data_IF_215335443401
#
_entry.id   IF_215335443401
#
_cell.length_a   1.000
_cell.length_b   1.000
_cell.length_c   1.000
_cell.angle_alpha   90.00
_cell.angle_beta   90.00
_cell.angle_gamma   90.00
#
_symmetry.space_group_name_H-M   'P 1'
#
loop_
_entity.id
_entity.type
_entity.pdbx_description
1 polymer ?
#
# COMPACT_ATOMS: atom_id res chain seq x y z
N UNK A 1 -26.12 -20.07 2.75
CA UNK A 1 -26.53 -18.61 2.21
C UNK A 1 -24.86 -17.92 2.07
N UNK A 2 -24.59 -17.75 1.04
CA UNK A 2 -23.49 -17.47 0.51
C UNK A 2 -23.65 -16.17 0.51
N UNK A 3 -22.89 -15.38 1.62
CA UNK A 3 -22.99 -14.12 1.41
C UNK A 3 -22.81 -13.20 0.42
N UNK A 4 -23.55 -12.37 -0.39
CA UNK A 4 -23.11 -11.61 -1.63
C UNK A 4 -21.84 -11.19 -1.36
N UNK A 5 -21.34 -11.65 -2.44
CA UNK A 5 -19.72 -10.65 -3.10
C UNK A 5 -20.38 -9.50 -2.52
N UNK A 6 -19.25 -8.60 -1.98
CA UNK A 6 -19.24 -6.81 -1.99
C UNK A 6 -19.84 -6.31 -3.32
N UNK A 7 -21.36 -6.14 -3.79
CA UNK A 7 -21.88 -6.38 -4.98
C UNK A 7 -21.68 -4.65 -5.41
N UNK A 8 -21.82 -4.90 -6.79
CA UNK A 8 -21.37 -3.70 -8.33
C UNK A 8 -22.51 -2.44 -7.56
N UNK A 9 -23.63 -2.64 -6.74
CA UNK A 9 -24.27 -1.97 -6.05
C UNK A 9 -23.61 -0.67 -5.29
N UNK A 10 -22.68 -1.27 -4.59
CA UNK A 10 -21.63 0.29 -3.95
C UNK A 10 -20.97 0.47 -5.02
N UNK A 11 -20.46 0.48 -6.49
CA UNK A 11 -19.54 0.82 -7.27
C UNK A 11 -20.24 2.33 -7.65
N UNK A 12 -21.82 1.84 -8.18
CA UNK A 12 -22.72 3.13 -8.57
C UNK A 12 -22.92 3.92 -7.63
N UNK A 13 -22.88 3.99 -6.61
CA UNK A 13 -23.46 4.88 -5.18
C UNK A 13 -21.80 5.97 -4.54
N UNK A 14 -20.81 5.84 -5.39
CA UNK A 14 -19.81 6.01 -4.54
C UNK A 14 -18.58 6.72 -5.45
N UNK A 15 -18.73 7.59 -5.94
CA UNK A 15 -17.85 8.63 -7.03
C UNK A 15 -16.74 8.96 -6.30
N UNK A 16 -16.10 7.94 -5.17
CA UNK A 16 -14.58 8.80 -4.52
C UNK A 16 -13.38 7.44 -4.45
N UNK A 17 -12.40 7.86 -5.39
CA UNK A 17 -11.10 6.77 -5.31
C UNK A 17 -10.46 7.12 -3.63
N UNK A 18 -9.98 5.87 -3.25
CA UNK A 18 -9.16 6.37 -2.35
C UNK A 18 -8.18 6.79 -2.20
N UNK A 19 -7.51 7.55 -1.12
CA UNK A 19 -6.23 8.62 -1.29
C UNK A 19 -5.02 8.02 -1.67
N UNK A 20 -5.19 7.12 -1.75
CA UNK A 20 -4.45 5.84 -2.59
C UNK A 20 -4.30 5.63 -4.47
N UNK A 21 -5.71 5.62 -4.73
CA UNK A 21 -6.00 5.48 -5.56
C UNK A 21 -5.54 7.15 -7.01
N UNK A 22 -6.13 8.22 -6.17
CA UNK A 22 -5.71 9.27 -6.43
C UNK A 22 -3.76 9.84 -7.07
N UNK A 23 -3.05 8.71 -6.49
CA UNK A 23 -1.56 8.68 -7.18
C UNK A 23 -1.04 7.90 -8.25
N UNK A 24 -1.97 6.61 -8.15
CA UNK A 24 -1.31 5.34 -9.25
C UNK A 24 -2.63 5.83 -10.41
N UNK A 25 -2.35 6.22 -11.62
CA UNK A 25 -3.19 6.55 -12.75
C UNK A 25 -2.44 5.07 -13.74
N UNK A 26 -0.97 4.54 -13.26
CA UNK A 26 -0.48 3.74 -13.70
C UNK A 26 -0.94 2.21 -13.55
N UNK A 27 -1.97 2.10 -12.27
CA UNK A 27 -2.26 0.64 -12.28
C UNK A 27 -3.33 0.33 -13.41
N UNK A 28 -4.34 0.99 -13.72
CA UNK A 28 -5.01 0.65 -15.15
C UNK A 28 -4.94 1.44 -16.17
N UNK A 29 -5.68 0.86 -17.43
CA UNK A 29 -5.68 1.67 -18.70
C UNK A 29 -5.09 0.81 -19.66
N UNK A 30 -4.65 2.07 -20.90
CA UNK A 30 -4.10 0.77 -21.69
C UNK A 30 -2.43 0.23 -21.68
N UNK A 31 -1.72 1.11 -20.74
CA UNK A 31 -0.60 0.17 -20.46
C UNK A 31 -0.61 -0.06 -18.97
N UNK A 32 -1.00 -0.54 -18.37
CA UNK A 32 -1.32 -0.96 -16.67
C UNK A 32 0.17 -1.49 -16.47
N UNK A 33 0.53 -0.76 -15.05
CA UNK A 33 1.83 -0.84 -14.49
C UNK A 33 1.64 -1.41 -12.76
N UNK A 34 0.69 -2.29 -12.91
CA UNK A 34 0.27 -2.88 -11.07
C UNK A 34 1.73 -3.07 -10.80
N UNK A 35 2.63 -2.80 -10.75
CA UNK A 35 3.82 -2.89 -9.79
C UNK A 35 4.02 -1.49 -9.48
N UNK A 36 3.36 -0.78 -10.27
CA UNK A 36 3.30 1.15 -9.57
C UNK A 36 2.79 0.74 -8.21
N UNK A 37 2.15 -0.06 -8.10
CA UNK A 37 1.02 0.51 -6.92
C UNK A 37 1.25 -0.60 -5.48
N UNK A 38 0.92 0.16 -4.52
CA UNK A 38 1.56 -0.63 -3.23
C UNK A 38 0.47 -1.90 -3.05
N UNK A 39 -0.51 -2.14 -3.35
CA UNK A 39 -1.89 -3.26 -3.47
C UNK A 39 -1.42 -4.62 -3.97
N UNK A 40 -0.71 -3.85 -5.39
CA UNK A 40 -0.14 -5.02 -6.80
C UNK A 40 1.39 -5.75 -5.34
N UNK A 41 2.12 -5.09 -4.49
CA UNK A 41 3.14 -6.36 -3.64
C UNK A 41 2.48 -6.63 -2.23
N UNK A 42 1.35 -6.44 -1.64
CA UNK A 42 0.38 -6.92 -1.03
C UNK A 42 0.04 -8.70 -1.50
N UNK A 43 -1.17 -8.12 -2.53
CA UNK A 43 -1.21 -9.10 -3.45
C UNK A 43 0.33 -10.38 -3.82
N UNK A 44 1.54 -10.23 -4.58
CA UNK A 44 2.68 -10.96 -4.75
C UNK A 44 2.72 -11.29 -3.16
N UNK A 45 2.79 -10.59 -2.40
CA UNK A 45 3.21 -11.58 -0.79
C UNK A 45 2.42 -12.53 -0.57
N UNK A 46 1.09 -12.07 -0.59
CA UNK A 46 -0.05 -13.17 -0.01
C UNK A 46 -0.16 -14.32 -1.00
N UNK A 47 0.23 -14.37 -2.27
CA UNK A 47 0.68 -15.45 -3.02
C UNK A 47 1.49 -16.70 -2.58
N UNK A 48 2.74 -16.19 -1.71
CA UNK A 48 3.49 -17.01 -1.19
C UNK A 48 3.11 -17.30 -0.38
N UNK A 49 2.64 -16.81 0.59
CA UNK A 49 1.60 -17.77 1.76
C UNK A 49 1.68 -18.66 1.69
N UNK A 50 2.00 -19.95 2.19
CA UNK A 50 1.75 -21.28 1.97
C UNK A 50 0.39 -21.63 2.65
N UNK A 51 0.52 -21.11 3.61
CA UNK A 51 -1.13 -21.40 4.23
C UNK A 51 -2.01 -20.68 3.71
N UNK A 52 -2.21 -19.56 3.12
CA UNK A 52 -3.02 -19.14 2.39
C UNK A 52 -3.10 -19.73 0.94
N UNK A 53 -2.09 -20.42 -0.08
CA UNK A 53 -2.08 -20.86 -0.80
C UNK A 53 -2.85 -22.14 -0.74
N UNK A 54 -2.94 -23.04 0.12
CA UNK A 54 -3.31 -24.43 0.68
C UNK A 54 -4.74 -24.02 0.87
N UNK A 55 -5.74 -22.88 1.42
CA UNK A 55 -6.70 -22.10 1.92
C UNK A 55 -7.11 -22.25 0.16
N UNK A 56 -6.68 -21.37 -0.72
CA UNK A 56 -7.03 -21.48 -2.22
C UNK A 56 -7.60 -22.94 -2.71
N UNK A 57 -6.23 -23.97 -2.44
CA UNK A 57 -6.47 -25.12 -3.52
C UNK A 57 -7.58 -25.80 -2.94
N UNK A 58 -7.86 -25.84 -0.66
CA UNK A 58 -9.18 -26.30 -0.49
C UNK A 58 -10.59 -25.41 -1.10
N UNK A 59 -10.16 -24.48 -2.06
CA UNK A 59 -11.82 -23.71 -2.35
C UNK A 59 -11.94 -22.69 -1.33
N UNK A 60 -10.92 -22.25 -0.31
CA UNK A 60 -11.51 -21.37 0.89
C UNK A 60 -11.80 -21.97 2.15
N UNK A 61 -11.75 -23.37 2.63
CA UNK A 61 -11.88 -24.16 3.25
C UNK A 61 -10.41 -23.71 4.02
N UNK A 62 -10.49 -24.04 5.67
CA UNK A 62 -9.75 -23.49 6.60
C UNK A 62 -9.25 -22.63 7.52
N UNK A 63 -8.07 -22.58 7.99
CA UNK A 63 -7.68 -21.49 8.53
C UNK A 63 -8.41 -19.96 7.93
N UNK A 64 -7.62 -19.83 6.65
CA UNK A 64 -7.86 -18.45 5.99
C UNK A 64 -8.90 -18.72 5.68
N UNK A 65 -9.99 -19.05 5.93
CA UNK A 65 -11.73 -19.16 5.40
C UNK A 65 -11.91 -17.56 5.18
N UNK A 66 -11.97 -16.89 6.24
CA UNK A 66 -12.57 -15.72 6.47
C UNK A 66 -11.49 -14.29 5.55
N UNK A 67 -10.14 -14.52 5.26
CA UNK A 67 -9.70 -14.02 4.34
C UNK A 67 -9.92 -14.57 2.81
N UNK A 68 -10.04 -15.59 2.77
CA UNK A 68 -10.46 -16.38 1.37
C UNK A 68 -11.52 -15.50 0.90
N UNK A 69 -12.65 -15.46 1.65
CA UNK A 69 -14.19 -14.53 1.34
C UNK A 69 -13.53 -12.86 1.33
N UNK A 70 -12.78 -12.34 1.70
CA UNK A 70 -12.37 -10.94 1.39
C UNK A 70 -11.35 -10.97 0.17
N UNK A 71 -10.19 -12.06 -0.30
CA UNK A 71 -9.33 -11.90 -0.71
C UNK A 71 -9.44 -13.09 -2.21
N UNK A 72 -10.50 -13.57 -1.82
CA UNK A 72 -10.29 -14.80 -3.09
C UNK A 72 -9.52 -15.63 -3.16
N UNK A 73 -9.63 -16.29 -4.53
CA UNK A 73 -8.17 -17.20 -4.98
C UNK A 73 -7.28 -16.06 -5.60
N UNK A 74 -5.66 -16.02 -4.71
CA UNK A 74 -4.61 -15.22 -5.31
C UNK A 74 -3.77 -15.78 -6.00
N UNK A 75 -4.14 -17.03 -6.64
CA UNK A 75 -3.54 -17.39 -7.17
C UNK A 75 -2.94 -17.55 -8.86
N UNK A 76 -4.27 -16.53 -9.30
CA UNK A 76 -4.23 -15.65 -10.36
C UNK A 76 -3.16 -14.82 -10.56
N UNK A 77 -2.62 -14.40 -12.01
CA UNK A 77 -1.31 -14.07 -12.45
C UNK A 77 -1.97 -12.50 -13.01
N UNK A 78 -3.58 -12.23 -13.72
CA UNK A 78 -4.22 -11.04 -13.26
C UNK A 78 -4.26 -10.60 -12.11
N UNK A 79 -3.62 -9.47 -11.68
CA UNK A 79 -3.82 -8.87 -10.66
C UNK A 79 -5.17 -7.94 -10.73
N UNK A 80 -5.06 -6.82 -12.37
CA UNK A 80 -6.02 -6.27 -12.35
C UNK A 80 -7.68 -6.25 -11.87
N UNK A 81 -7.69 -7.82 -13.19
CA UNK A 81 -8.98 -8.82 -12.72
C UNK A 81 -9.73 -8.99 -11.56
N UNK A 82 -8.31 -9.22 -10.63
CA UNK A 82 -8.14 -9.29 -8.92
C UNK A 82 -8.31 -8.45 -7.80
N UNK A 83 -7.78 -7.37 -8.41
CA UNK A 83 -8.26 -6.12 -7.60
C UNK A 83 -9.86 -5.42 -8.17
N UNK A 84 -10.15 -5.52 -9.11
CA UNK A 84 -11.28 -5.03 -9.49
C UNK A 84 -12.72 -5.96 -9.19
N UNK A 85 -12.17 -7.45 -9.15
CA UNK A 85 -13.01 -8.08 -8.26
C UNK A 85 -12.90 -7.93 -6.68
N UNK A 86 -12.32 -7.84 -6.19
CA UNK A 86 -11.78 -7.93 -4.72
C UNK A 86 -11.08 -6.52 -4.17
N UNK A 87 -9.95 -6.74 -4.38
CA UNK A 87 -9.42 -5.29 -3.76
C UNK A 87 -9.54 -3.93 -3.88
N UNK A 88 -10.23 -3.83 -5.09
CA UNK A 88 -11.08 -2.30 -4.51
C UNK A 88 -11.60 -2.24 -3.16
N UNK A 89 -12.15 -2.84 -2.93
CA UNK A 89 -13.16 -2.32 -1.95
C UNK A 89 -12.80 -2.78 -0.49
N UNK A 90 -11.67 -3.64 -0.85
CA UNK A 90 -10.88 -3.89 0.39
C UNK A 90 -9.71 -2.33 0.78
N UNK A 91 -9.13 -2.16 -0.22
CA UNK A 91 -8.45 -0.58 0.01
C UNK A 91 -9.40 0.50 0.47
N UNK A 92 -10.60 0.55 0.18
CA UNK A 92 -10.74 1.66 -0.14
C UNK A 92 -11.16 2.10 1.18
N UNK A 93 -11.04 4.02 1.39
CA UNK A 93 -11.17 4.30 2.67
C UNK A 93 -12.38 4.54 3.17
N UNK A 94 -13.10 4.02 4.01
CA UNK A 94 -14.80 4.10 4.35
C UNK A 94 -15.03 6.46 4.34
N UNK A 95 -16.27 6.42 3.48
CA UNK A 95 -16.83 7.75 3.39
C UNK A 95 -16.67 8.55 4.46
N UNK A 96 -15.02 9.32 4.65
CA UNK A 96 -15.09 10.24 5.68
C UNK A 96 -15.34 11.16 4.41
N UNK A 97 -16.17 12.23 4.29
CA UNK A 97 -16.35 13.67 3.49
C UNK A 97 -15.10 13.96 3.64
N UNK A 98 -13.48 13.89 3.11
CA UNK A 98 -12.51 14.83 3.69
C UNK A 98 -12.24 15.91 2.54
N UNK A 99 -12.92 15.38 1.16
CA UNK A 99 -12.93 16.97 0.87
C UNK A 99 -13.70 17.64 0.85
N UNK A 100 -12.89 19.45 0.42
CA UNK A 100 -13.57 20.39 1.32
C UNK A 100 -14.46 20.73 -0.41
N UNK A 101 -15.82 20.66 0.18
CA UNK A 101 -17.10 20.60 -0.42
C UNK A 101 -18.43 21.41 0.04
N UNK A 102 -18.79 22.43 -0.79
CA UNK A 102 -19.94 23.00 -0.77
C UNK A 102 -21.07 22.35 -0.23
N UNK A 103 -21.46 22.55 1.20
CA UNK A 103 -22.72 22.25 1.73
C UNK A 103 -23.81 23.25 1.02
N UNK A 104 -24.82 22.04 0.12
CA UNK A 104 -25.71 22.39 -0.54
C UNK A 104 -27.22 22.62 0.43
N UNK A 105 -27.45 21.47 0.75
CA UNK A 105 -28.68 21.50 1.74
C UNK A 105 -28.45 21.08 3.20
N UNK A 106 -28.85 21.38 4.16
CA UNK A 106 -29.40 20.97 5.34
C UNK A 106 -29.27 19.50 6.45
N UNK A 107 -29.38 18.71 5.04
CA UNK A 107 -29.19 17.29 4.99
C UNK A 107 -28.07 16.54 4.93
N UNK A 108 -27.37 17.65 4.59
CA UNK A 108 -25.45 16.88 4.38
C UNK A 108 -25.48 18.05 5.55
N UNK A 109 -25.48 18.73 6.26
CA UNK A 109 -24.95 18.65 7.56
C UNK A 109 -25.09 17.62 8.52
N UNK A 110 -26.49 16.83 8.29
CA UNK A 110 -26.69 15.68 9.62
C UNK A 110 -26.10 14.54 9.37
N UNK A 111 -24.97 14.57 8.11
CA UNK A 111 -24.17 13.30 7.88
C UNK A 111 -22.23 13.89 8.08
N UNK A 112 -21.79 15.48 8.62
CA UNK A 112 -20.91 15.44 8.98
C UNK A 112 -20.33 15.06 10.48
N UNK A 113 -19.32 14.37 10.24
CA UNK A 113 -18.30 14.08 11.36
C UNK A 113 -17.50 15.85 11.93
N UNK A 114 -18.56 15.74 13.22
CA UNK A 114 -18.19 16.89 13.67
C UNK A 114 -16.84 16.93 14.84
N UNK A 115 -16.39 15.42 14.91
CA UNK A 115 -15.63 15.35 15.48
C UNK A 115 -14.00 15.82 14.90
N UNK A 116 -14.12 15.06 13.44
CA UNK A 116 -12.71 15.80 13.02
C UNK A 116 -13.01 16.93 11.91
N UNK A 117 -14.30 17.02 11.40
CA UNK A 117 -14.57 17.82 10.11
C UNK A 117 -15.26 19.49 11.09
N UNK A 118 -14.38 20.56 10.81
CA UNK A 118 -14.68 22.29 10.77
C UNK A 118 -15.12 22.53 9.69
N UNK A 119 -17.38 23.06 9.63
CA UNK A 119 -17.70 23.67 8.75
C UNK A 119 -17.64 25.02 8.73
N UNK A 120 -16.64 25.93 7.47
CA UNK A 120 -16.93 27.10 7.60
C UNK A 120 -18.18 27.33 7.20
N UNK A 121 -18.88 28.51 7.19
CA UNK A 121 -20.05 29.16 7.05
C UNK A 121 -19.34 30.19 5.94
N UNK A 122 -19.45 30.99 4.44
CA UNK A 122 -19.15 31.92 3.81
C UNK A 122 -19.83 32.47 3.23
N UNK A 123 -20.31 33.73 3.46
CA UNK A 123 -21.38 34.72 3.06
C UNK A 123 -21.19 35.21 1.70
N UNK A 124 -21.87 34.56 1.13
CA UNK A 124 -21.81 35.04 -0.44
C UNK A 124 -22.21 36.17 -1.30
N UNK A 125 -23.51 37.03 -0.21
CA UNK A 125 -23.94 38.35 -0.61
C UNK A 125 -22.84 39.10 -1.09
N UNK A 126 -21.63 38.84 -0.61
CA UNK A 126 -20.36 39.90 -1.06
C UNK A 126 -20.35 40.20 -2.52
N UNK A 127 -20.35 38.80 -3.35
CA UNK A 127 -20.31 38.58 -4.96
C UNK A 127 -18.48 38.41 -4.99
N UNK A 128 -18.05 38.42 -6.54
CA UNK A 128 -16.79 38.29 -6.72
C UNK A 128 -15.71 39.72 -6.36
N UNK A 129 -16.66 40.51 -6.19
CA UNK A 129 -16.19 41.91 -5.83
C UNK A 129 -15.43 42.43 -4.45
N UNK A 130 -16.43 41.54 -2.93
CA UNK A 130 -16.04 42.20 -1.96
C UNK A 130 -15.10 41.59 -0.86
N UNK A 131 -15.45 40.02 -1.25
CA UNK A 131 -14.80 38.74 -0.81
C UNK A 131 -13.54 38.42 -2.03
N UNK A 132 -12.69 38.79 -1.53
CA UNK A 132 -11.27 38.91 -2.65
C UNK A 132 -11.03 37.23 -1.78
N UNK A 133 -9.97 36.22 -2.80
CA UNK A 133 -9.65 35.16 -2.65
C UNK A 133 -8.48 35.28 -1.36
N UNK A 134 -7.69 36.69 -1.44
CA UNK A 134 -6.95 36.62 -0.37
C UNK A 134 -7.62 36.96 1.51
N UNK A 135 -8.33 37.67 0.89
CA UNK A 135 -9.76 37.91 2.13
C UNK A 135 -10.24 36.64 2.94
N UNK A 136 -10.41 35.56 1.91
CA UNK A 136 -11.40 34.31 2.46
C UNK A 136 -9.91 33.42 3.05
N UNK A 137 -8.72 34.15 1.94
CA UNK A 137 -7.81 32.28 2.88
C UNK A 137 -6.70 33.31 3.85
N UNK A 138 -7.09 34.22 3.91
CA UNK A 138 -6.96 35.70 5.86
C UNK A 138 -8.02 35.11 6.84
N UNK A 139 -8.74 35.06 6.32
CA UNK A 139 -10.07 34.59 8.01
C UNK A 139 -10.19 33.32 7.96
N UNK A 140 -9.76 32.50 6.84
CA UNK A 140 -9.81 30.88 6.95
C UNK A 140 -8.45 30.57 7.52
N UNK A 141 -7.50 31.15 7.39
CA UNK A 141 -5.98 31.11 8.12
C UNK A 141 -5.81 31.33 9.78
N UNK A 142 -6.77 32.40 10.08
CA UNK A 142 -7.34 32.38 11.51
C UNK A 142 -8.22 31.81 12.19
N UNK A 143 -9.05 30.97 11.66
CA UNK A 143 -9.80 29.99 12.22
C UNK A 143 -9.17 29.01 12.46
N UNK A 144 -8.21 28.40 11.36
CA UNK A 144 -7.36 27.36 11.52
C UNK A 144 -6.37 27.58 12.64
N UNK A 145 -5.44 29.00 13.28
CA UNK A 145 -4.47 29.19 13.90
C UNK A 145 -5.56 29.69 15.19
N UNK A 146 -6.62 29.56 15.19
CA UNK A 146 -7.72 29.75 16.82
C UNK A 146 -7.98 28.21 17.24
N UNK A 147 -8.12 27.85 15.86
CA UNK A 147 -8.37 26.00 16.43
C UNK A 147 -7.60 24.99 16.86
N UNK A 148 -6.42 25.62 15.93
CA UNK A 148 -5.12 24.86 16.70
C UNK A 148 -3.89 25.57 17.02
N UNK A 149 -3.78 26.55 17.96
CA UNK A 149 -2.79 27.03 19.00
C UNK A 149 -2.07 26.60 19.03
N UNK A 150 -0.51 27.23 18.43
CA UNK A 150 0.66 27.05 18.35
C UNK A 150 1.11 25.71 17.08
N UNK A 151 2.35 25.62 17.04
CA UNK A 151 2.78 24.56 16.08
C UNK A 151 2.45 23.24 16.82
N UNK A 152 1.25 22.62 16.46
CA UNK A 152 1.53 21.29 16.67
C UNK A 152 2.49 21.21 14.89
N UNK A 153 3.07 20.81 15.29
CA UNK A 153 4.30 20.41 13.96
C UNK A 153 4.01 19.15 13.35
N UNK A 154 3.20 19.08 12.77
CA UNK A 154 2.86 17.67 12.12
C UNK A 154 1.30 17.70 11.54
N UNK A 155 1.68 16.72 10.33
CA UNK A 155 0.54 16.66 9.22
C UNK A 155 -0.67 16.28 10.33
N UNK A 156 -1.67 16.38 10.81
CA UNK A 156 -2.32 15.03 11.48
C UNK A 156 -2.00 13.74 10.83
N UNK A 157 -1.93 13.46 11.63
CA UNK A 157 -1.66 11.59 11.19
C UNK A 157 -2.86 11.26 10.65
N UNK A 158 -2.88 10.82 9.10
CA UNK A 158 -3.55 10.41 8.74
C UNK A 158 -3.97 8.97 9.17
N UNK A 159 -5.09 8.41 9.48
CA UNK A 159 -5.22 7.13 9.91
C UNK A 159 -6.28 6.49 9.21
N UNK A 160 -5.27 5.82 8.20
CA UNK A 160 -6.54 4.95 7.34
C UNK A 160 -7.49 3.95 8.33
N UNK A 161 -8.77 4.15 7.51
CA UNK A 161 -9.88 3.10 8.13
C UNK A 161 -9.93 1.92 6.86
N UNK A 162 -9.39 2.06 6.07
CA UNK A 162 -9.71 0.86 4.92
C UNK A 162 -9.28 -0.34 5.83
N UNK A 163 -10.65 -1.42 5.37
CA UNK A 163 -10.30 -2.66 5.54
C UNK A 163 -9.29 -3.62 5.74
N UNK A 164 -8.24 -3.58 4.66
CA UNK A 164 -6.86 -3.84 4.58
C UNK A 164 -6.00 -2.33 4.37
N UNK A 165 -5.34 -1.98 5.43
CA UNK A 165 -4.03 -1.36 4.85
C UNK A 165 -2.58 -1.40 5.29
N UNK A 166 -1.77 -0.46 5.38
CA UNK A 166 -0.35 -0.41 5.55
C UNK A 166 -0.02 0.21 6.89
N UNK A 167 1.03 -0.79 7.52
CA UNK A 167 1.49 0.57 9.22
C UNK A 167 1.92 1.89 8.73
N UNK A 168 2.37 2.03 7.51
CA UNK A 168 2.89 3.29 7.33
C UNK A 168 3.46 3.41 5.67
N UNK A 169 4.01 4.26 4.99
CA UNK A 169 4.33 4.35 3.12
C UNK A 169 4.85 2.90 2.73
N UNK A 170 4.74 2.44 1.95
CA UNK A 170 5.33 1.23 1.31
C UNK A 170 6.30 2.12 0.53
N UNK A 171 7.58 1.34 0.33
CA UNK A 171 8.78 1.61 -0.08
C UNK A 171 8.89 0.26 -1.21
N UNK A 172 7.86 0.56 -2.46
CA UNK A 172 7.97 -0.61 -3.77
C UNK A 172 8.78 -1.15 -3.94
N UNK A 173 10.09 -0.44 -3.99
CA UNK A 173 11.55 -1.02 -4.70
C UNK A 173 11.82 -1.82 -3.46
N UNK A 174 11.78 -1.28 -2.24
CA UNK A 174 12.33 -2.02 -1.28
C UNK A 174 11.70 -3.65 -0.91
N UNK A 175 10.13 -3.68 -1.25
CA UNK A 175 9.19 -4.65 -1.45
C UNK A 175 9.67 -5.38 -2.97
N UNK A 176 9.97 -5.33 -3.66
CA UNK A 176 9.96 -6.04 -5.23
C UNK A 176 11.80 -6.37 -4.74
N UNK A 177 12.69 -6.24 -4.27
CA UNK A 177 13.81 -6.37 -3.80
C UNK A 177 13.49 -7.80 -3.01
N UNK A 178 13.17 -7.63 -2.20
CA UNK A 178 13.04 -8.16 -0.82
C UNK A 178 12.00 -9.65 -1.06
N UNK A 179 11.20 -9.58 -2.62
CA UNK A 179 10.61 -10.64 -2.95
C UNK A 179 11.14 -11.55 -3.50
N UNK A 180 12.01 -10.97 -4.43
CA UNK A 180 13.14 -11.46 -5.54
C UNK A 180 14.05 -12.44 -4.68
N UNK A 181 14.65 -11.80 -3.82
CA UNK A 181 15.57 -12.40 -3.02
C UNK A 181 15.06 -14.12 -2.53
N UNK A 182 13.43 -13.88 -1.69
CA UNK A 182 13.09 -14.79 -0.87
C UNK A 182 12.34 -16.03 -2.49
N UNK A 183 12.08 -15.38 -3.39
CA UNK A 183 11.41 -16.16 -4.33
C UNK A 183 13.00 -17.29 -5.35
N UNK A 184 14.50 -16.46 -5.43
CA UNK A 184 15.46 -17.18 -5.50
C UNK A 184 15.61 -18.03 -4.69
N UNK A 185 15.53 -17.66 -2.63
CA UNK A 185 15.72 -18.80 -2.20
C UNK A 185 15.21 -19.66 -1.86
N UNK A 186 13.50 -19.34 -2.69
CA UNK A 186 12.69 -20.97 -2.48
C UNK A 186 13.26 -21.62 -3.58
N UNK A 187 13.90 -21.04 -4.80
CA UNK A 187 14.36 -21.85 -5.91
C UNK A 187 15.49 -22.26 -5.76
N UNK A 188 16.24 -21.48 -4.90
CA UNK A 188 17.69 -22.25 -4.64
C UNK A 188 18.07 -22.47 -3.41
N UNK A 189 17.23 -23.63 -2.06
CA UNK A 189 17.65 -23.52 -1.06
C UNK A 189 19.08 -24.30 -0.67
N UNK A 190 19.69 -24.47 -1.72
CA UNK A 190 21.34 -25.36 -1.99
C UNK A 190 22.18 -23.92 -1.97
N UNK A 191 21.85 -22.96 -2.32
CA UNK A 191 22.97 -21.60 -2.76
C UNK A 191 23.18 -21.05 -1.20
N UNK A 192 24.47 -20.99 -1.20
CA UNK A 192 24.82 -19.87 0.03
C UNK A 192 23.86 -18.30 -0.74
N UNK A 193 24.12 -17.11 1.02
CA UNK A 193 23.32 -16.08 0.69
C UNK A 193 23.78 -15.66 -0.24
N UNK A 194 25.45 -15.19 0.08
CA UNK A 194 26.14 -14.67 -1.21
C UNK A 194 26.21 -14.83 -2.72
N UNK A 195 25.69 -15.98 -2.71
CA UNK A 195 26.01 -16.66 -4.18
C UNK A 195 24.30 -16.06 -4.87
N UNK A 196 22.97 -16.28 -3.96
CA UNK A 196 21.47 -15.35 -4.24
C UNK A 196 21.77 -14.08 -4.72
N UNK A 197 22.97 -12.93 -3.66
CA UNK A 197 22.83 -11.88 -3.58
C UNK A 197 23.70 -11.33 -5.02
N UNK A 198 24.82 -12.35 -5.33
CA UNK A 198 25.69 -11.78 -6.58
C UNK A 198 24.71 -12.13 -7.97
N UNK A 199 23.88 -13.44 -7.97
CA UNK A 199 23.48 -13.75 -9.18
C UNK A 199 21.91 -12.29 -9.30
N UNK A 200 21.36 -12.06 -8.43
CA UNK A 200 20.28 -11.18 -8.44
C UNK A 200 21.34 -9.88 -9.03
N UNK A 201 22.18 -9.37 -8.39
CA UNK A 201 22.97 -8.08 -8.84
C UNK A 201 23.86 -8.12 -10.10
N UNK A 202 24.18 -9.07 -10.51
CA UNK A 202 24.80 -9.57 -12.08
C UNK A 202 23.07 -9.20 -12.67
N UNK A 203 21.99 -9.36 -12.19
CA UNK A 203 20.58 -9.33 -13.37
C UNK A 203 20.30 -8.20 -13.07
N UNK A 204 20.80 -7.52 -12.55
CA UNK A 204 20.29 -5.99 -12.41
C UNK A 204 18.83 -6.07 -11.42
N UNK A 205 19.07 -6.86 -10.77
CA UNK A 205 18.14 -7.30 -9.94
C UNK A 205 17.96 -6.56 -8.20
N UNK A 206 19.14 -6.47 -8.14
CA UNK A 206 19.66 -6.09 -6.45
C UNK A 206 20.67 -5.32 -6.71
N UNK A 207 20.30 -4.06 -7.17
CA UNK A 207 21.42 -2.85 -7.14
C UNK A 207 22.31 -2.56 -6.14
N UNK A 208 21.59 -2.72 -4.79
CA UNK A 208 22.01 -2.99 -3.24
C UNK A 208 23.60 -3.76 -3.21
N UNK A 209 23.35 -4.94 -4.03
CA UNK A 209 24.21 -5.95 -4.15
C UNK A 209 25.62 -5.69 -5.19
N UNK A 210 25.61 -4.82 -5.79
CA UNK A 210 26.75 -5.02 -6.85
C UNK A 210 27.67 -4.49 -6.67
N UNK A 211 28.41 -3.81 -5.28
CA UNK A 211 29.43 -3.35 -4.69
C UNK A 211 30.27 -4.35 -3.79
N UNK A 212 29.20 -5.56 -3.81
CA UNK A 212 29.85 -6.53 -3.01
C UNK A 212 29.85 -7.96 -3.76
N UNK A 213 29.78 -7.84 -5.44
CA UNK A 213 30.18 -8.68 -6.16
C UNK A 213 31.74 -9.23 -6.32
N UNK A 214 31.76 -10.26 -6.65
CA UNK A 214 33.27 -11.01 -6.34
C UNK A 214 33.22 -10.94 -7.68
N UNK A 215 34.80 -10.57 -8.12
CA UNK A 215 35.57 -10.42 -9.35
C UNK A 215 36.71 -11.72 -9.70
N UNK A 216 36.88 -12.07 -10.19
CA UNK A 216 38.50 -12.54 -10.91
C UNK A 216 39.49 -12.17 -10.12
N UNK A 217 39.75 -11.05 -9.89
CA UNK A 217 40.81 -10.32 -9.67
C UNK A 217 40.43 -10.30 -8.08
N UNK A 218 39.82 -10.13 -7.54
CA UNK A 218 39.02 -10.14 -6.05
C UNK A 218 39.53 -11.09 -5.26
N UNK A 219 40.46 -11.97 -5.15
CA UNK A 219 40.79 -13.34 -4.00
C UNK A 219 41.87 -13.12 -3.24
N UNK A 220 41.00 -14.04 -2.07
CA UNK A 220 41.55 -13.67 -0.81
C UNK A 220 40.60 -13.34 -0.18
N UNK A 221 41.63 -12.64 0.66
CA UNK A 221 40.59 -11.74 2.26
C UNK A 221 39.42 -10.77 1.52
N UNK A 222 39.87 -10.07 0.15
CA UNK A 222 39.01 -9.23 -0.49
C UNK A 222 37.85 -9.85 -0.50
N UNK A 223 37.95 -10.68 -1.22
CA UNK A 223 37.00 -11.46 -1.71
C UNK A 223 35.81 -12.28 -0.77
N UNK A 224 36.62 -12.70 0.52
CA UNK A 224 35.52 -13.35 1.40
C UNK A 224 34.92 -12.36 1.95
N UNK A 225 35.58 -10.92 2.64
CA UNK A 225 34.76 -9.92 3.06
C UNK A 225 33.92 -9.58 2.11
N UNK A 226 33.68 -9.17 0.70
CA UNK A 226 32.89 -8.84 -0.31
C UNK A 226 31.56 -10.06 -0.31
N UNK A 227 32.05 -11.19 -0.26
CA UNK A 227 30.77 -12.17 0.34
C UNK A 227 30.62 -12.25 1.82
N UNK A 228 30.86 -11.82 2.99
CA UNK A 228 30.40 -11.66 3.98
C UNK A 228 29.31 -10.75 4.15
N UNK A 229 29.86 -9.63 3.29
CA UNK A 229 28.86 -8.28 3.34
C UNK A 229 27.32 -8.61 2.77
N UNK A 230 27.87 -9.11 1.31
CA UNK A 230 26.90 -9.58 0.60
C UNK A 230 25.21 -11.00 1.56
N UNK A 231 26.42 -11.76 2.16
CA UNK A 231 25.34 -12.58 3.61
C UNK A 231 25.13 -11.81 4.21
N UNK A 232 25.17 -11.09 4.48
CA UNK A 232 24.59 -9.95 5.71
C UNK A 232 23.77 -9.69 5.03
N UNK A 233 23.68 -8.44 3.96
CA UNK A 233 22.86 -7.82 3.48
C UNK A 233 21.80 -9.21 2.97
N UNK A 234 21.93 -9.85 2.39
CA UNK A 234 20.45 -11.09 2.21
C UNK A 234 19.85 -11.52 2.76
N UNK A 235 20.77 -11.90 3.66
CA UNK A 235 20.03 -12.20 4.87
C UNK A 235 19.22 -11.57 6.03
N UNK A 236 18.96 -10.47 6.13
CA UNK A 236 18.43 -8.95 6.05
C UNK A 236 17.28 -8.94 5.30
N UNK A 237 17.39 -9.00 4.45
CA UNK A 237 16.25 -8.41 3.06
C UNK A 237 15.66 -10.12 3.45
N UNK A 238 16.41 -11.26 3.02
CA UNK A 238 14.90 -12.48 3.43
C UNK A 238 14.68 -12.86 4.88
N UNK A 239 15.30 -11.96 6.08
CA UNK A 239 14.33 -12.00 6.62
C UNK A 239 13.16 -11.11 7.00
N UNK A 240 13.31 -10.12 6.31
CA UNK A 240 12.30 -8.67 6.43
C UNK A 240 10.97 -9.64 5.43
N UNK A 241 11.77 -10.45 4.19
CA UNK A 241 10.55 -10.52 3.10
C UNK A 241 9.95 -11.52 3.85
N UNK A 242 10.18 -12.92 4.44
CA UNK A 242 9.59 -13.93 5.45
C UNK A 242 8.65 -13.37 6.21
N UNK A 243 8.82 -12.14 7.13
CA UNK A 243 7.77 -11.60 7.93
C UNK A 243 6.90 -10.79 6.59
N UNK A 244 6.97 -10.15 6.06
CA UNK A 244 5.82 -9.26 5.06
C UNK A 244 5.24 -10.80 4.70
N UNK A 245 5.61 -12.12 4.12
CA UNK A 245 4.65 -13.07 3.74
C UNK A 245 4.03 -13.25 4.50
N UNK A 246 4.59 -13.84 5.71
CA UNK A 246 3.84 -14.26 7.26
C UNK A 246 2.44 -13.21 7.20
N UNK A 247 3.00 -11.86 7.24
CA UNK A 247 2.48 -11.14 7.65
C UNK A 247 1.02 -10.63 6.65
N UNK A 248 0.97 -10.78 5.43
CA UNK A 248 0.51 -10.79 4.47
C UNK A 248 -1.25 -11.46 4.66
N UNK A 249 -1.21 -11.93 5.63
CA UNK A 249 -2.81 -12.47 5.93
C UNK A 249 -3.31 -11.55 7.17
N UNK A 250 -2.74 -10.80 7.39
CA UNK A 250 -3.32 -9.86 8.58
C UNK A 250 -4.15 -8.97 7.90
N UNK A 251 -4.72 -7.84 8.35
CA UNK A 251 -5.54 -6.49 7.51
C UNK A 251 -4.60 -5.75 7.89
N UNK A 252 -3.79 -5.80 8.35
CA UNK A 252 -2.62 -4.54 8.43
C UNK A 252 -1.36 -4.98 7.60
N UNK A 253 -0.72 -4.59 6.50
CA UNK A 253 0.49 -5.04 6.56
C UNK A 253 1.90 -3.99 6.63
N UNK A 254 2.46 -4.94 7.75
CA UNK A 254 3.81 -4.17 8.51
C UNK A 254 4.89 -3.93 7.01
N UNK A 255 5.15 -2.54 7.33
CA UNK A 255 6.17 -1.79 6.40
C UNK A 255 7.26 -1.90 7.56
N UNK A 256 8.44 -2.89 6.56
CA UNK A 256 9.77 -3.29 7.57
C UNK A 256 11.01 -2.41 7.22
#
# INVERSE_FOLDING_TARGET
MLAEPFNLADRDANEGPSPYLYGYPDVYGDEPRPQSSPYYWWFQYLKRHSGYKECCERGGEGEYAALYLDWGDVRTDDFEEWFFQFGDGLFREPHVPDDLGEIRDASQLGKINWNDTMVVAIPIRFGKRDLSKQEISYQFSMLLDARFPGKTSGRPTYVSEAKYKFSGYPQLDKLEERLRIYDMRRENPGWALWKIGEQLALDENFPAGKDHVTNSREQGKLGEDKRRMMTVLVSQRLKKATEQVKNSVNNVFEVV
#
